data_IF_136805631866
#
_entry.id   IF_136805631866
#
_cell.length_a   1.000
_cell.length_b   1.000
_cell.length_c   1.000
_cell.angle_alpha   90.00
_cell.angle_beta   90.00
_cell.angle_gamma   90.00
#
_symmetry.space_group_name_H-M   'P 1'
#
loop_
_entity.id
_entity.type
_entity.pdbx_description
1 polymer ?
#
# COMPACT_ATOMS: atom_id res chain seq x y z
N UNK A 1 -13.00 3.16 -11.28
CA UNK A 1 -12.81 1.70 -10.54
C UNK A 1 -11.35 1.57 -10.47
N UNK A 2 -10.58 2.11 -8.53
CA UNK A 2 -9.31 1.98 -8.68
C UNK A 2 -8.73 0.93 -8.49
N UNK A 3 -7.50 0.99 -8.71
CA UNK A 3 -6.37 0.12 -8.53
C UNK A 3 -5.47 0.27 -7.05
N UNK A 4 -5.60 0.67 -6.11
CA UNK A 4 -4.81 0.84 -5.16
C UNK A 4 -3.73 0.15 -4.65
N UNK A 5 -2.73 0.50 -4.30
CA UNK A 5 -1.21 0.20 -3.40
C UNK A 5 -1.43 0.16 -2.59
N UNK A 6 -1.87 -0.32 -0.98
CA UNK A 6 -2.38 0.41 0.14
C UNK A 6 -1.24 0.28 1.48
N UNK A 7 -1.04 1.40 2.16
CA UNK A 7 -0.01 1.50 2.91
C UNK A 7 -0.95 1.56 4.41
N UNK A 8 0.11 1.21 5.24
CA UNK A 8 -0.52 2.42 6.91
C UNK A 8 1.37 2.82 7.03
N UNK A 9 1.36 3.51 7.20
CA UNK A 9 2.24 5.02 7.72
C UNK A 9 2.25 5.38 9.17
N UNK A 10 2.98 5.07 10.02
CA UNK A 10 2.84 5.77 11.04
C UNK A 10 4.20 5.70 12.49
N UNK A 11 4.30 6.56 12.95
CA UNK A 11 5.57 6.31 13.88
C UNK A 11 6.51 7.37 13.28
N UNK A 12 7.54 7.96 13.66
CA UNK A 12 8.65 8.52 13.55
C UNK A 12 9.54 8.07 13.11
N UNK A 13 10.00 6.46 13.11
CA UNK A 13 10.84 6.47 12.30
C UNK A 13 10.85 6.76 10.89
N UNK A 14 12.31 7.28 10.83
CA UNK A 14 12.11 7.73 8.94
C UNK A 14 12.41 6.34 8.03
N UNK A 15 12.97 5.30 8.68
CA UNK A 15 13.35 4.05 7.45
C UNK A 15 11.51 4.10 6.79
N UNK A 16 10.19 4.62 7.44
CA UNK A 16 9.26 4.22 7.11
C UNK A 16 8.89 5.44 6.38
N UNK A 17 9.18 7.18 6.83
CA UNK A 17 9.03 7.79 6.45
C UNK A 17 9.22 7.69 4.63
N UNK A 18 10.64 7.96 4.72
CA UNK A 18 11.04 7.47 3.68
C UNK A 18 11.43 7.01 2.34
N UNK A 19 10.91 5.46 3.05
CA UNK A 19 10.98 4.24 2.15
C UNK A 19 9.35 4.67 1.51
N UNK A 20 8.28 5.57 2.44
CA UNK A 20 6.70 5.59 1.51
C UNK A 20 7.09 6.71 0.66
N UNK A 21 7.57 7.50 0.83
CA UNK A 21 7.83 8.59 -0.39
C UNK A 21 8.53 7.51 -1.85
N UNK A 22 9.85 7.03 -1.37
CA UNK A 22 10.42 6.25 -2.40
C UNK A 22 9.63 5.59 -2.75
N UNK A 23 8.33 5.14 -2.89
CA UNK A 23 7.68 3.85 -3.17
C UNK A 23 6.65 4.63 -3.72
N UNK A 24 6.26 5.93 -3.14
CA UNK A 24 5.29 6.55 -4.19
C UNK A 24 5.90 7.14 -5.85
N UNK A 25 7.07 7.43 -5.73
CA UNK A 25 8.08 7.72 -7.03
C UNK A 25 8.23 6.50 -7.65
N UNK A 26 8.86 5.19 -7.03
CA UNK A 26 8.49 4.03 -8.15
C UNK A 26 7.58 3.43 -8.61
N UNK A 27 5.88 4.10 -7.89
CA UNK A 27 4.63 3.91 -8.39
C UNK A 27 4.48 4.52 -9.53
N UNK A 28 5.22 5.24 -9.01
CA UNK A 28 4.89 6.55 -10.79
C UNK A 28 5.25 5.78 -12.24
N UNK A 29 6.36 4.71 -11.83
CA UNK A 29 6.96 4.01 -12.84
C UNK A 29 6.60 2.66 -13.18
N UNK A 30 6.50 2.29 -11.88
CA UNK A 30 6.15 0.40 -12.07
C UNK A 30 4.77 0.28 -12.45
N UNK A 31 3.84 1.21 -10.98
CA UNK A 31 2.36 1.10 -11.44
C UNK A 31 2.18 2.65 -12.23
N UNK A 32 1.92 2.42 -12.93
CA UNK A 32 1.50 4.35 -13.79
C UNK A 32 -0.09 4.40 -13.03
N UNK A 33 -0.56 3.26 -13.17
CA UNK A 33 -2.63 3.39 -13.14
C UNK A 33 -3.03 3.30 -12.09
N UNK A 34 -2.28 3.29 -10.95
CA UNK A 34 -2.65 2.76 -9.71
C UNK A 34 -2.36 4.15 -8.92
N UNK A 35 -3.10 4.05 -7.92
CA UNK A 35 -3.24 5.07 -6.54
C UNK A 35 -2.05 4.50 -5.40
N UNK A 36 -1.32 5.47 -5.06
CA UNK A 36 -0.68 4.51 -3.43
C UNK A 36 -1.77 5.68 -2.30
N UNK A 37 -2.64 4.74 -1.68
CA UNK A 37 -3.69 4.89 -0.34
C UNK A 37 -2.77 4.66 1.15
N UNK A 38 -2.82 5.71 1.26
CA UNK A 38 -1.40 6.32 2.56
C UNK A 38 -2.46 6.09 4.03
N UNK A 39 -2.85 5.39 4.61
CA UNK A 39 -3.57 5.73 6.03
C UNK A 39 -1.97 6.09 7.07
N UNK A 40 -2.79 6.81 7.78
CA UNK A 40 -2.05 7.74 8.43
C UNK A 40 -2.69 7.84 9.74
N UNK A 41 -1.62 8.36 10.90
CA UNK A 41 -2.37 9.41 12.15
C UNK A 41 -1.27 10.50 12.32
N UNK A 42 -1.28 11.01 13.44
CA UNK A 42 -0.95 12.12 13.79
C UNK A 42 1.14 11.98 14.66
N UNK A 43 1.17 10.88 14.48
CA UNK A 43 2.52 9.85 14.80
C UNK A 43 3.50 10.53 13.70
N UNK A 44 2.75 10.63 12.31
CA UNK A 44 3.81 10.86 11.37
C UNK A 44 3.88 12.31 11.02
N UNK A 45 5.13 12.79 10.82
CA UNK A 45 5.63 14.69 10.78
C UNK A 45 4.53 15.25 10.00
N UNK A 46 4.55 16.16 10.15
CA UNK A 46 3.65 17.00 9.15
C UNK A 46 4.54 17.62 8.00
N UNK A 47 5.89 17.31 7.88
CA UNK A 47 6.40 17.77 6.92
C UNK A 47 6.89 16.53 5.94
N UNK A 48 6.25 15.00 6.68
CA UNK A 48 6.51 13.87 5.67
C UNK A 48 5.00 14.40 5.14
N UNK A 49 4.29 14.48 5.39
CA UNK A 49 2.26 14.59 5.33
C UNK A 49 2.66 15.53 3.97
N UNK A 50 2.89 16.56 4.22
CA UNK A 50 3.01 18.00 3.33
C UNK A 50 4.31 17.64 2.27
N UNK A 51 4.95 16.41 2.69
CA UNK A 51 5.30 15.94 1.24
C UNK A 51 4.64 14.99 0.17
N UNK A 52 3.94 14.44 0.75
CA UNK A 52 3.16 12.88 0.19
C UNK A 52 2.08 13.72 -0.87
N UNK A 53 0.91 15.19 0.10
CA UNK A 53 0.19 16.21 -0.81
C UNK A 53 1.12 16.25 -2.05
N UNK A 54 1.82 16.35 -2.41
CA UNK A 54 2.66 17.14 -3.83
C UNK A 54 2.27 16.11 -4.81
N UNK A 55 2.19 14.48 -4.57
CA UNK A 55 1.81 13.86 -5.45
C UNK A 55 0.39 13.75 -6.25
N UNK A 56 0.27 13.14 -7.07
CA UNK A 56 -0.83 13.30 -7.93
C UNK A 56 -1.62 11.73 -7.67
N UNK A 57 -0.67 11.06 -7.61
CA UNK A 57 -0.74 9.46 -7.71
C UNK A 57 -1.08 8.90 -5.98
N UNK A 58 -0.88 10.23 -5.25
CA UNK A 58 -1.40 9.42 -3.63
C UNK A 58 -2.83 9.85 -3.24
N UNK A 59 -3.69 9.39 -2.10
CA UNK A 59 -4.49 9.68 -1.64
C UNK A 59 -3.75 9.33 -0.13
N UNK A 60 -4.46 10.26 1.17
CA UNK A 60 -3.92 10.27 1.99
C UNK A 60 -5.32 9.65 3.24
N UNK A 61 -5.53 9.35 4.28
CA UNK A 61 -6.35 8.71 4.86
C UNK A 61 -5.98 9.36 6.54
N UNK A 62 -6.62 10.11 6.78
CA UNK A 62 -6.48 10.37 8.18
C UNK A 62 -6.86 9.57 9.49
N UNK A 63 -6.37 8.81 10.30
CA UNK A 63 -6.95 7.62 11.09
C UNK A 63 -6.81 8.27 12.61
N UNK A 64 -6.80 9.36 12.63
CA UNK A 64 -6.60 9.61 14.34
C UNK A 64 -8.12 9.51 15.11
N UNK A 65 -9.37 9.30 14.57
CA UNK A 65 -10.72 9.46 14.64
C UNK A 65 -10.77 7.66 14.63
N UNK A 66 -9.94 6.88 14.42
CA UNK A 66 -10.06 5.22 13.75
C UNK A 66 -8.97 4.20 14.83
N UNK A 67 -9.14 4.91 16.50
CA UNK A 67 -7.81 4.20 17.30
C UNK A 67 -8.71 2.67 17.72
N UNK A 68 -9.95 2.64 17.40
CA UNK A 68 -10.70 0.97 17.05
C UNK A 68 -9.85 -0.04 16.43
N UNK A 69 -9.04 0.47 15.61
CA UNK A 69 -8.54 -0.64 14.63
C UNK A 69 -6.73 -0.48 14.94
N UNK A 70 -5.92 -1.44 14.94
CA UNK A 70 -4.89 -1.24 15.31
C UNK A 70 -4.05 -0.93 13.77
N UNK A 71 -2.80 0.27 13.95
CA UNK A 71 -2.49 0.88 12.57
C UNK A 71 -1.91 -0.06 11.64
N UNK A 72 -1.44 -0.83 11.68
CA UNK A 72 -1.11 -2.06 10.62
C UNK A 72 -2.17 -2.54 9.94
N UNK A 73 -3.09 -2.66 10.34
CA UNK A 73 -4.62 -3.28 10.08
C UNK A 73 -4.81 -2.53 8.97
N UNK A 74 -4.67 -0.91 9.04
CA UNK A 74 -5.59 0.58 8.43
C UNK A 74 -5.50 0.05 6.64
N UNK A 75 -4.12 -0.15 6.25
CA UNK A 75 -4.14 -1.07 4.93
C UNK A 75 -5.28 -1.57 4.53
N UNK A 76 -5.95 -2.58 5.31
CA UNK A 76 -6.55 -3.66 4.76
C UNK A 76 -8.04 -2.82 4.51
N UNK A 77 -8.36 -1.72 4.62
CA UNK A 77 -9.72 -1.02 4.91
C UNK A 77 -10.06 -0.77 3.54
N UNK A 78 -9.02 -0.72 2.41
CA UNK A 78 -9.13 0.00 1.33
C UNK A 78 -9.86 -0.63 0.42
N UNK A 79 -9.97 -2.29 0.72
CA UNK A 79 -11.22 -3.17 -0.23
C UNK A 79 -12.53 -3.01 0.02
N UNK A 80 -12.81 -2.17 0.82
CA UNK A 80 -14.48 -2.21 1.95
C UNK A 80 -14.62 -0.83 0.60
N UNK A 81 -14.00 0.22 0.17
CA UNK A 81 -15.03 1.14 -0.44
C UNK A 81 -14.97 0.67 -2.03
N UNK A 82 -16.29 1.18 -2.40
CA UNK A 82 -17.33 0.81 -3.59
C UNK A 82 -16.16 1.09 -4.85
N UNK A 83 -15.26 2.19 -4.98
CA UNK A 83 -14.91 2.60 -5.81
C UNK A 83 -13.49 1.50 -5.88
N UNK A 84 -13.23 0.86 -5.23
CA UNK A 84 -11.87 0.06 -5.37
C UNK A 84 -12.22 -1.38 -6.09
N UNK A 85 -11.55 -1.32 -7.52
CA UNK A 85 -11.47 -2.42 -7.91
C UNK A 85 -10.60 -3.55 -7.49
N UNK A 86 -9.69 -3.48 -7.62
CA UNK A 86 -8.18 -4.43 -6.99
C UNK A 86 -7.41 -3.39 -5.51
N UNK A 87 -7.00 -4.10 -4.58
CA UNK A 87 -5.77 -3.58 -3.80
C UNK A 87 -4.90 -4.88 -3.81
N UNK A 88 -3.66 -3.84 -3.70
CA UNK A 88 -2.81 -4.39 -3.48
C UNK A 88 -2.10 -4.19 -1.86
N UNK A 89 -1.50 -4.94 -0.54
CA UNK A 89 -0.84 -4.42 0.56
C UNK A 89 0.63 -5.03 0.15
N UNK A 90 1.23 -3.61 0.73
CA UNK A 90 2.64 -3.35 0.66
C UNK A 90 3.03 -2.74 2.21
N UNK A 91 4.25 -2.99 2.52
CA UNK A 91 4.96 -2.01 3.45
C UNK A 91 5.67 -0.74 2.95
N UNK A 92 5.54 -0.17 3.99
CA UNK A 92 6.45 1.03 4.02
C UNK A 92 7.70 0.84 3.37
N UNK A 93 8.42 0.06 4.55
CA UNK A 93 9.84 -0.04 4.40
C UNK A 93 10.70 -0.77 3.47
N UNK A 94 9.77 -1.64 2.98
CA UNK A 94 9.83 -2.65 1.40
C UNK A 94 10.11 -1.36 -0.11
N UNK A 95 9.90 -2.07 -1.02
CA UNK A 95 10.65 -1.16 -2.19
C UNK A 95 9.64 -1.97 -3.20
N UNK A 96 8.64 -1.26 -3.84
CA UNK A 96 7.86 -1.86 -5.22
C UNK A 96 9.20 -2.09 -6.06
N UNK A 97 8.95 -3.41 -7.20
CA UNK A 97 9.56 -3.66 -7.67
C UNK A 97 9.22 -4.58 -9.00
N UNK A 98 9.70 -4.16 -10.13
CA UNK A 98 9.04 -4.65 -11.43
C UNK A 98 9.04 -6.05 -10.95
N UNK A 99 9.65 -7.25 -10.21
CA UNK A 99 9.27 -8.23 -10.26
C UNK A 99 8.00 -9.08 -9.55
N UNK A 100 7.87 -8.10 -8.29
CA UNK A 100 6.46 -8.30 -8.12
C UNK A 100 5.06 -7.92 -9.03
N UNK A 101 5.64 -6.71 -9.80
CA UNK A 101 4.66 -6.63 -10.90
C UNK A 101 4.35 -7.13 -11.55
N UNK A 102 5.11 -8.16 -11.93
CA UNK A 102 5.02 -9.37 -12.70
C UNK A 102 3.71 -10.19 -12.39
N UNK A 103 4.16 -10.77 -10.77
CA UNK A 103 3.48 -11.01 -9.78
C UNK A 103 1.66 -10.70 -10.14
N UNK A 104 1.55 -9.28 -9.59
CA UNK A 104 0.42 -8.28 -9.69
C UNK A 104 -0.40 -8.79 -11.45
N UNK A 105 0.54 -8.87 -12.35
CA UNK A 105 -0.27 -8.48 -13.75
C UNK A 105 -0.86 -10.18 -13.56
N UNK A 106 -0.10 -10.89 -13.30
CA UNK A 106 -0.44 -12.57 -13.98
C UNK A 106 -1.89 -13.00 -12.67
N UNK A 107 -1.71 -11.92 -11.78
CA UNK A 107 -2.91 -11.99 -10.78
C UNK A 107 -4.07 -11.22 -11.07
N UNK A 108 -4.11 -10.32 -11.92
CA UNK A 108 -4.85 -9.57 -12.68
C UNK A 108 -5.69 -10.42 -13.95
N UNK A 109 -5.11 -11.08 -14.60
CA UNK A 109 -5.15 -11.50 -15.86
C UNK A 109 -6.04 -12.90 -15.17
N UNK A 110 -5.87 -13.58 -14.36
CA UNK A 110 -6.12 -14.74 -13.30
C UNK A 110 -7.62 -14.94 -13.37
N UNK A 111 -8.23 -15.50 -13.08
CA UNK A 111 -9.85 -15.77 -12.58
C UNK A 111 -9.86 -15.76 -10.55
N UNK A 112 -8.80 -15.78 -10.77
CA UNK A 112 -8.52 -15.38 -8.97
C UNK A 112 -8.98 -14.68 -8.55
N UNK A 113 -9.30 -14.03 -7.23
CA UNK A 113 -10.10 -12.71 -6.38
C UNK A 113 -8.77 -12.55 -5.30
N UNK A 114 -8.19 -13.65 -4.77
CA UNK A 114 -6.82 -13.37 -4.11
C UNK A 114 -5.50 -13.50 -4.35
N UNK A 115 -4.95 -13.26 -4.33
CA UNK A 115 -3.19 -13.50 -4.19
C UNK A 115 -2.20 -12.95 -3.61
N UNK A 116 -1.41 -14.30 -3.14
CA UNK A 116 -0.03 -13.73 -2.30
C UNK A 116 1.20 -13.81 -2.56
N UNK A 117 2.51 -12.94 -2.58
CA UNK A 117 3.65 -13.53 -2.82
C UNK A 117 4.55 -13.82 -1.87
N UNK A 118 5.16 -14.95 -1.81
CA UNK A 118 5.97 -15.62 -1.11
C UNK A 118 7.09 -15.81 -1.51
N UNK A 119 8.16 -14.91 -1.73
CA UNK A 119 9.78 -15.30 -2.55
C UNK A 119 10.80 -15.64 -1.56
N UNK A 120 11.10 -16.02 -0.16
CA UNK A 120 11.78 -16.31 0.78
C UNK A 120 11.33 -17.86 1.55
N UNK A 121 12.10 -19.23 1.86
CA UNK A 121 11.54 -20.06 2.01
C UNK A 121 10.71 -20.21 3.60
N UNK A 122 11.26 -18.78 4.05
CA UNK A 122 10.47 -18.55 5.68
C UNK A 122 9.42 -18.24 5.47
N UNK A 123 8.42 -18.11 4.36
CA UNK A 123 7.36 -17.24 3.74
C UNK A 123 6.09 -18.19 3.82
N UNK A 124 5.86 -18.83 5.07
CA UNK A 124 4.99 -19.80 5.28
C UNK A 124 3.34 -19.55 5.20
N UNK A 125 3.11 -18.57 5.38
CA UNK A 125 1.32 -18.13 5.73
C UNK A 125 1.45 -17.03 4.54
N UNK A 126 0.50 -16.12 4.68
CA UNK A 126 -0.08 -14.58 3.70
C UNK A 126 0.66 -13.57 4.67
N UNK A 127 2.14 -13.14 3.75
CA UNK A 127 2.85 -12.19 4.57
C UNK A 127 2.02 -10.63 4.28
N UNK A 128 1.76 -9.92 5.41
CA UNK A 128 0.89 -8.90 5.56
C UNK A 128 0.92 -7.81 4.64
N UNK A 129 2.68 -8.00 4.18
CA UNK A 129 2.52 -6.51 3.09
C UNK A 129 2.56 -7.04 2.03
N UNK A 130 2.55 -8.69 1.11
CA UNK A 130 2.72 -9.10 0.02
C UNK A 130 1.85 -9.85 -0.53
N UNK A 131 -0.18 -9.33 -0.39
CA UNK A 131 -0.90 -9.66 -0.89
C UNK A 131 -1.96 -8.78 -1.83
N UNK A 132 -2.91 -9.12 -2.09
CA UNK A 132 -3.96 -8.25 -2.88
C UNK A 132 -5.44 -8.93 -3.06
N UNK A 133 -6.49 -8.66 -3.47
CA UNK A 133 -7.56 -8.70 -3.78
C UNK A 133 -8.04 -7.60 -4.91
N UNK A 134 -8.98 -8.52 -5.65
CA UNK A 134 -9.97 -8.01 -6.40
C UNK A 134 -11.42 -8.38 -6.37
N UNK A 135 -12.08 -7.26 -6.30
CA UNK A 135 -13.34 -7.33 -6.91
C UNK A 135 -14.14 -8.42 -8.20
#
# INVERSE_FOLDING_TARGET
>A
MKKIISFSLYGSDLRYSKGMICNIELAKIIYPDWICRVYYDDSVSSNTISILETYDNVELINMENRKDIFQMMWRFLAIDDDDVEIMIVRDADARLSYREKKCVDLFIESDMLLHSIRDNISHFDIMGGMWGLKK
#
